data_IF_200463580444
#
_entry.id   IF_200463580444
#
_cell.length_a   1.000
_cell.length_b   1.000
_cell.length_c   1.000
_cell.angle_alpha   90.00
_cell.angle_beta   90.00
_cell.angle_gamma   90.00
#
_symmetry.space_group_name_H-M   'P 1'
#
loop_
_entity.id
_entity.type
_entity.pdbx_description
1 polymer ?
#
# COMPACT_ATOMS: atom_id res chain seq x y z
N UNK A 1 -1.33 35.19 23.89
CA UNK A 1 -2.04 35.15 22.19
C UNK A 1 -2.68 33.88 22.51
N UNK A 2 -3.32 33.53 22.98
CA UNK A 2 -4.50 32.48 23.24
C UNK A 2 -5.44 32.08 21.98
N UNK A 3 -5.64 30.93 20.91
CA UNK A 3 -6.19 30.62 20.25
C UNK A 3 -7.31 30.73 20.39
N UNK A 4 -8.65 31.00 19.64
CA UNK A 4 -9.64 31.05 18.79
C UNK A 4 -10.66 29.27 19.15
N UNK A 5 -12.03 29.36 20.09
CA UNK A 5 -12.70 28.32 19.96
C UNK A 5 -13.82 28.67 19.18
N UNK A 6 -14.14 27.49 18.29
CA UNK A 6 -15.19 27.85 17.12
C UNK A 6 -16.35 26.97 17.64
N UNK A 7 -17.46 27.37 17.11
CA UNK A 7 -19.12 26.17 17.98
C UNK A 7 -18.89 25.89 16.58
N UNK A 8 -19.32 24.62 16.73
CA UNK A 8 -19.88 23.37 16.35
C UNK A 8 -21.84 23.03 16.18
N UNK A 9 -22.26 22.66 15.40
CA UNK A 9 -23.66 22.86 15.17
C UNK A 9 -24.45 21.84 14.88
N UNK A 10 -24.59 20.87 15.78
CA UNK A 10 -25.41 19.53 15.38
C UNK A 10 -27.00 19.81 13.89
N UNK A 11 -27.48 18.31 13.49
CA UNK A 11 -28.35 17.99 12.96
C UNK A 11 -28.85 16.41 13.52
N UNK A 12 -30.00 17.00 14.11
CA UNK A 12 -30.89 16.34 13.56
C UNK A 12 -31.04 15.04 12.79
N UNK A 13 -32.10 13.83 13.59
CA UNK A 13 -32.55 12.54 13.57
C UNK A 13 -34.11 12.46 12.62
N UNK A 14 -33.78 11.91 11.64
CA UNK A 14 -34.66 11.15 11.33
C UNK A 14 -34.84 9.58 10.88
N UNK A 15 -36.06 8.82 11.76
CA UNK A 15 -36.12 7.36 11.05
C UNK A 15 -37.19 7.39 9.66
N UNK A 16 -37.06 6.27 9.11
CA UNK A 16 -37.01 4.97 9.00
C UNK A 16 -38.15 4.21 7.94
N UNK A 17 -37.85 3.28 7.46
CA UNK A 17 -38.81 2.84 6.49
C UNK A 17 -38.23 1.34 6.06
N UNK A 18 -38.61 -0.34 6.08
CA UNK A 18 -38.29 -1.14 5.07
C UNK A 18 -39.50 -1.51 4.17
N UNK A 19 -38.87 -1.91 3.43
CA UNK A 19 -39.38 -3.36 2.55
C UNK A 19 -38.55 -3.49 1.48
N UNK A 20 -38.35 -4.94 1.08
CA UNK A 20 -37.48 -5.56 0.42
C UNK A 20 -39.07 -6.34 -0.94
N UNK A 21 -37.97 -6.97 -2.21
CA UNK A 21 -38.23 -7.21 -3.44
C UNK A 21 -39.08 -7.98 -4.09
N UNK A 22 -39.46 -7.64 -5.81
CA UNK A 22 -39.72 -9.11 -6.33
C UNK A 22 -39.63 -8.55 -7.72
N UNK A 23 -39.29 -8.79 -9.31
CA UNK A 23 -39.00 -9.75 -9.32
C UNK A 23 -38.46 -10.04 -11.35
N UNK A 24 -37.48 -10.72 -12.08
CA UNK A 24 -37.63 -11.00 -13.45
C UNK A 24 -39.00 -10.62 -14.22
N UNK A 25 -38.56 -10.11 -15.61
CA UNK A 25 -38.83 -10.66 -16.43
C UNK A 25 -38.32 -10.88 -18.03
N UNK A 26 -38.12 -11.88 -18.50
CA UNK A 26 -37.78 -12.62 -19.94
C UNK A 26 -38.60 -12.26 -20.77
N UNK A 27 -38.74 -11.85 -21.66
CA UNK A 27 -39.29 -11.74 -23.49
C UNK A 27 -38.46 -12.29 -24.34
N UNK A 28 -38.92 -13.74 -24.77
CA UNK A 28 -38.28 -14.57 -26.07
C UNK A 28 -39.83 -14.51 -27.24
N UNK A 29 -39.31 -14.43 -28.50
CA UNK A 29 -39.97 -14.53 -29.60
C UNK A 29 -39.66 -14.46 -31.10
N UNK A 30 -38.45 -15.35 -31.53
CA UNK A 30 -39.33 -16.33 -32.50
C UNK A 30 -39.35 -15.70 -33.96
N UNK A 31 -38.80 -15.70 -34.34
CA UNK A 31 -38.36 -16.62 -35.77
C UNK A 31 -39.36 -16.42 -37.03
N UNK A 32 -38.83 -16.39 -37.83
CA UNK A 32 -39.22 -16.80 -39.19
C UNK A 32 -38.58 -16.65 -40.59
N UNK A 33 -38.34 -17.50 -41.78
CA UNK A 33 -37.25 -17.82 -42.46
C UNK A 33 -37.53 -17.24 -43.77
N UNK A 34 -36.78 -16.91 -44.90
CA UNK A 34 -37.07 -17.31 -45.93
C UNK A 34 -35.21 -16.41 -46.94
N UNK A 35 -35.03 -17.75 -47.61
CA UNK A 35 -33.78 -17.88 -48.40
C UNK A 35 -34.34 -17.37 -50.02
N UNK A 36 -33.92 -17.30 -51.21
CA UNK A 36 -32.44 -17.43 -51.70
C UNK A 36 -31.95 -16.52 -52.97
N UNK A 37 -30.91 -16.58 -53.47
CA UNK A 37 -30.20 -16.12 -54.53
C UNK A 37 -29.49 -15.39 -54.98
N UNK A 38 -28.66 -15.22 -54.81
CA UNK A 38 -27.18 -15.82 -56.03
C UNK A 38 -27.22 -15.02 -57.02
N UNK A 39 -25.49 -14.81 -57.14
CA UNK A 39 -24.17 -14.16 -58.14
C UNK A 39 -25.16 -13.01 -58.71
N UNK A 40 -23.69 -12.13 -58.88
CA UNK A 40 -23.03 -11.70 -60.00
C UNK A 40 -21.32 -10.62 -59.67
N UNK A 41 -20.76 -11.08 -60.26
CA UNK A 41 -19.06 -10.89 -59.68
C UNK A 41 -19.21 -9.56 -60.33
N UNK A 42 -18.36 -8.46 -59.80
CA UNK A 42 -17.53 -7.63 -60.70
C UNK A 42 -16.51 -6.88 -59.59
N UNK A 43 -15.19 -6.99 -59.61
CA UNK A 43 -14.20 -6.21 -58.95
C UNK A 43 -14.26 -4.95 -59.93
N UNK A 44 -13.69 -3.80 -59.22
CA UNK A 44 -12.45 -3.02 -59.65
C UNK A 44 -11.09 -3.08 -58.33
N UNK A 45 -10.45 -3.36 -58.16
CA UNK A 45 -8.95 -3.01 -57.49
C UNK A 45 -9.14 -1.79 -56.83
N UNK A 46 -9.30 -1.30 -55.76
CA UNK A 46 -8.52 -0.34 -54.88
C UNK A 46 -7.77 -0.99 -54.09
N UNK A 47 -6.29 -0.45 -54.67
CA UNK A 47 -5.26 -0.61 -53.62
C UNK A 47 -5.09 -0.10 -52.46
N UNK A 48 -6.20 -0.81 -51.09
CA UNK A 48 -6.01 -0.68 -50.41
C UNK A 48 -4.15 -0.98 -49.68
N UNK A 49 -3.87 0.58 -49.83
CA UNK A 49 -2.17 0.42 -49.27
C UNK A 49 -2.53 0.33 -47.67
N UNK A 50 -2.00 -1.61 -47.20
CA UNK A 50 -2.31 -1.82 -46.10
C UNK A 50 -0.70 -0.91 -45.39
N UNK A 51 -1.42 0.27 -44.45
CA UNK A 51 -0.87 1.01 -43.29
C UNK A 51 -0.46 0.19 -42.54
N UNK A 52 0.78 -0.54 -42.09
CA UNK A 52 1.11 -1.47 -41.33
C UNK A 52 0.83 -0.92 -39.94
N UNK A 53 0.45 -1.99 -39.07
CA UNK A 53 -0.36 -1.97 -37.62
C UNK A 53 1.09 -1.55 -36.68
N UNK A 54 2.05 -1.76 -36.79
CA UNK A 54 3.39 -1.95 -35.97
C UNK A 54 3.49 -0.34 -35.75
N UNK A 55 3.35 0.74 -36.24
CA UNK A 55 4.06 1.95 -36.29
C UNK A 55 3.40 2.76 -35.49
N UNK A 56 1.91 3.05 -35.18
CA UNK A 56 1.08 3.44 -34.01
C UNK A 56 0.93 2.21 -32.41
N UNK A 57 0.84 1.10 -32.51
CA UNK A 57 0.96 0.38 -31.63
C UNK A 57 2.20 0.50 -30.68
N UNK A 58 3.49 0.39 -31.27
CA UNK A 58 4.61 1.38 -30.94
C UNK A 58 5.10 2.56 -30.24
N UNK A 59 4.52 3.70 -30.68
CA UNK A 59 4.01 4.71 -30.09
C UNK A 59 3.29 4.94 -28.91
N UNK A 60 1.98 3.92 -29.02
CA UNK A 60 1.74 3.87 -27.88
C UNK A 60 1.89 2.97 -26.93
N UNK A 61 2.37 1.90 -26.90
CA UNK A 61 3.23 0.88 -26.08
C UNK A 61 4.57 1.71 -25.10
N UNK A 62 5.08 2.30 -25.80
CA UNK A 62 6.19 3.45 -25.82
C UNK A 62 5.72 4.55 -24.58
N UNK A 63 4.82 5.27 -24.88
CA UNK A 63 3.56 5.90 -23.70
C UNK A 63 3.25 5.38 -22.65
N UNK A 64 2.67 4.10 -22.74
CA UNK A 64 2.15 3.75 -21.47
C UNK A 64 3.24 3.69 -20.51
N UNK A 65 4.92 2.76 -21.38
CA UNK A 65 5.55 2.03 -20.52
C UNK A 65 6.30 3.19 -20.05
N UNK A 66 6.54 4.35 -20.44
CA UNK A 66 6.93 5.43 -19.82
C UNK A 66 6.29 6.33 -18.85
N UNK A 67 5.11 6.23 -18.42
CA UNK A 67 4.02 6.52 -17.30
C UNK A 67 4.10 5.51 -16.01
N UNK A 68 4.15 4.06 -16.70
CA UNK A 68 4.09 3.03 -15.18
C UNK A 68 5.83 3.10 -14.93
N UNK A 69 6.93 3.73 -15.66
CA UNK A 69 7.90 3.92 -15.24
C UNK A 69 8.21 4.88 -14.34
N UNK A 70 7.95 5.98 -14.66
CA UNK A 70 7.87 8.01 -14.19
C UNK A 70 6.90 6.99 -12.27
N UNK A 71 5.83 6.37 -12.66
CA UNK A 71 5.48 6.27 -11.18
C UNK A 71 6.22 4.76 -10.16
N UNK A 72 6.94 4.16 -11.17
CA UNK A 72 7.49 2.78 -10.09
C UNK A 72 8.66 3.70 -9.75
N UNK A 73 8.99 4.68 -10.49
CA UNK A 73 10.06 5.10 -10.02
C UNK A 73 10.41 6.44 -9.07
N UNK A 74 9.30 6.77 -8.73
CA UNK A 74 8.85 7.93 -7.56
C UNK A 74 8.70 6.49 -5.99
N UNK A 75 8.57 5.21 -6.61
CA UNK A 75 7.72 4.32 -5.55
C UNK A 75 9.16 3.48 -5.15
N UNK A 76 9.79 3.32 -5.96
CA UNK A 76 10.80 2.37 -5.58
C UNK A 76 11.67 2.85 -4.14
N UNK A 77 12.18 4.22 -4.47
CA UNK A 77 12.68 4.60 -2.81
C UNK A 77 12.13 4.13 -1.96
N UNK A 78 10.77 4.26 -1.26
CA UNK A 78 9.51 4.13 0.18
C UNK A 78 9.72 2.44 -0.01
N UNK A 79 9.95 1.75 -1.10
CA UNK A 79 10.20 0.48 -0.83
C UNK A 79 11.23 0.30 -0.40
N UNK A 80 12.15 0.55 -0.71
CA UNK A 80 13.48 0.56 -0.37
C UNK A 80 13.65 1.00 1.43
N UNK A 81 13.27 2.08 1.84
CA UNK A 81 13.31 2.85 2.66
C UNK A 81 12.54 2.02 4.09
N UNK A 82 11.33 0.92 3.24
CA UNK A 82 10.48 0.12 4.54
C UNK A 82 11.12 -1.02 4.29
N UNK A 83 12.10 -1.72 3.18
CA UNK A 83 12.41 -3.41 3.75
C UNK A 83 13.73 -3.14 4.35
N UNK A 84 14.97 -2.10 4.05
CA UNK A 84 16.05 -1.88 4.94
C UNK A 84 15.84 -1.36 6.24
N UNK A 85 14.75 -1.17 7.08
CA UNK A 85 14.66 -1.03 8.44
C UNK A 85 13.79 -2.92 8.85
N UNK A 86 13.40 -3.40 7.91
CA UNK A 86 12.64 -4.65 8.72
C UNK A 86 13.61 -5.39 8.68
N UNK A 87 15.25 -5.50 8.22
CA UNK A 87 16.05 -6.36 8.56
C UNK A 87 16.76 -5.96 9.63
N UNK A 88 17.24 -7.06 10.38
CA UNK A 88 18.00 -7.03 12.02
C UNK A 88 18.95 -6.44 11.95
N UNK A 89 19.72 -5.87 12.90
CA UNK A 89 21.16 -5.38 12.79
C UNK A 89 22.07 -6.73 12.49
N UNK A 90 21.81 -7.83 12.76
CA UNK A 90 23.42 -8.93 12.54
C UNK A 90 23.17 -8.83 10.61
N UNK A 91 21.86 -8.68 9.97
CA UNK A 91 22.00 -9.21 8.75
C UNK A 91 22.68 -8.46 7.38
N UNK A 92 24.37 -7.62 7.81
CA UNK A 92 25.00 -6.95 7.01
C UNK A 92 25.02 -7.73 5.52
N UNK A 93 25.17 -8.62 5.69
CA UNK A 93 25.39 -9.43 3.98
C UNK A 93 23.97 -8.86 3.27
N UNK A 94 22.95 -9.49 4.11
CA UNK A 94 21.86 -9.45 2.96
C UNK A 94 21.42 -7.79 3.46
N UNK A 95 21.79 -6.98 4.04
CA UNK A 95 21.84 -5.56 3.69
C UNK A 95 22.49 -5.01 2.64
N UNK A 96 23.41 -5.18 2.56
CA UNK A 96 24.34 -4.84 1.14
C UNK A 96 23.74 -5.73 0.19
N UNK A 97 23.17 -6.97 -0.24
CA UNK A 97 22.71 -7.27 -1.24
C UNK A 97 21.16 -7.23 -1.69
N UNK A 98 21.03 -6.19 -0.22
CA UNK A 98 19.49 -5.20 -1.03
C UNK A 98 19.77 -3.79 -1.41
N UNK A 99 20.78 -3.47 -0.91
CA UNK A 99 21.24 -1.91 -1.00
C UNK A 99 21.69 -2.20 -2.96
N UNK A 100 22.34 -2.83 -3.12
CA UNK A 100 22.65 -3.31 -4.68
C UNK A 100 21.66 -3.29 -5.62
N UNK A 101 20.77 -4.63 -4.93
CA UNK A 101 19.54 -4.65 -5.98
C UNK A 101 18.23 -3.61 -6.12
N UNK A 102 18.48 -2.88 -5.13
CA UNK A 102 17.68 -1.67 -5.18
C UNK A 102 18.54 -0.42 -5.34
N UNK A 103 19.52 -0.03 -6.05
CA UNK A 103 19.95 0.94 -6.33
C UNK A 103 19.22 1.24 -7.34
N UNK A 104 18.84 3.41 -6.71
CA UNK A 104 17.80 3.86 -7.37
C UNK A 104 18.81 4.45 -9.23
N UNK A 105 19.81 4.80 -9.11
CA UNK A 105 20.34 5.12 -9.89
C UNK A 105 21.00 3.90 -11.07
N UNK A 106 21.25 3.04 -10.49
CA UNK A 106 21.31 1.28 -11.30
C UNK A 106 19.73 1.73 -12.54
N UNK A 107 18.88 1.26 -11.29
CA UNK A 107 17.51 1.13 -11.77
C UNK A 107 16.93 2.33 -12.92
N UNK A 108 17.16 3.63 -12.47
CA UNK A 108 17.15 3.97 -13.25
C UNK A 108 17.60 4.23 -14.57
N UNK A 109 19.00 4.03 -14.64
CA UNK A 109 19.69 4.20 -16.08
C UNK A 109 19.25 2.55 -17.06
N UNK A 110 18.86 1.38 -16.10
CA UNK A 110 18.55 0.51 -17.18
C UNK A 110 17.15 0.84 -17.61
N UNK A 111 16.21 1.76 -17.08
CA UNK A 111 14.83 2.04 -17.73
C UNK A 111 14.82 3.49 -18.53
N UNK A 112 15.77 3.98 -18.49
CA UNK A 112 15.99 5.27 -19.17
C UNK A 112 16.34 4.48 -21.05
N UNK A 113 17.38 3.28 -20.49
CA UNK A 113 17.51 2.66 -21.50
C UNK A 113 16.44 1.71 -22.36
N UNK A 114 15.83 1.34 -21.61
CA UNK A 114 14.43 0.17 -21.99
C UNK A 114 15.28 -1.14 -21.47
N UNK A 115 16.23 -0.89 -21.00
CA UNK A 115 16.43 -2.33 -20.62
C UNK A 115 16.28 -2.86 -18.90
N UNK A 116 15.16 -2.24 -18.34
CA UNK A 116 14.36 -3.01 -16.75
C UNK A 116 13.37 -4.06 -16.68
N UNK A 117 14.10 -4.95 -16.52
CA UNK A 117 13.02 -6.30 -16.24
C UNK A 117 12.16 -5.87 -14.64
N UNK A 118 11.10 -5.12 -15.40
CA UNK A 118 9.93 -5.23 -14.34
C UNK A 118 9.18 -6.36 -12.97
N UNK A 119 9.66 -7.61 -13.91
CA UNK A 119 9.15 -8.46 -13.45
C UNK A 119 10.14 -9.57 -12.68
N UNK A 120 11.21 -9.38 -12.69
CA UNK A 120 12.21 -9.96 -12.33
C UNK A 120 12.62 -9.08 -10.77
N UNK A 121 12.19 -7.30 -11.19
CA UNK A 121 12.47 -6.66 -9.31
C UNK A 121 10.96 -6.54 -8.60
N UNK A 122 10.27 -6.88 -9.48
CA UNK A 122 8.52 -7.05 -8.51
C UNK A 122 9.09 -8.62 -8.35
N UNK A 123 9.64 -9.51 -8.47
CA UNK A 123 9.44 -10.61 -7.78
C UNK A 123 10.70 -11.17 -6.74
N UNK A 124 11.94 -9.93 -7.00
CA UNK A 124 12.66 -9.70 -6.10
C UNK A 124 12.59 -8.98 -4.82
N UNK A 125 11.58 -8.44 -4.79
CA UNK A 125 10.94 -7.56 -3.52
C UNK A 125 10.23 -8.38 -3.17
N UNK A 126 9.34 -9.19 -3.63
CA UNK A 126 7.84 -10.12 -3.46
C UNK A 126 8.89 -11.10 -1.98
N UNK A 127 10.07 -11.40 -2.77
CA UNK A 127 10.98 -12.54 -2.04
C UNK A 127 11.26 -12.25 -0.62
N UNK A 128 11.78 -10.84 -0.89
CA UNK A 128 12.17 -9.65 0.63
C UNK A 128 11.25 -9.48 1.28
N UNK A 129 9.97 -9.47 0.69
CA UNK A 129 8.49 -9.25 1.50
C UNK A 129 8.25 -10.17 2.42
N UNK A 130 8.34 -11.96 1.42
CA UNK A 130 8.37 -12.87 1.71
C UNK A 130 9.12 -13.67 3.27
N UNK A 131 10.73 -13.41 3.00
CA UNK A 131 11.47 -13.83 3.93
C UNK A 131 11.48 -12.60 5.45
N UNK A 132 11.10 -11.42 5.14
CA UNK A 132 10.66 -10.39 6.25
C UNK A 132 9.77 -9.96 6.97
N UNK A 133 8.59 -10.69 6.61
CA UNK A 133 6.71 -10.62 6.91
C UNK A 133 6.92 -11.19 8.37
N UNK A 134 5.73 -11.07 8.80
CA UNK A 134 5.08 -11.60 9.98
C UNK A 134 4.43 -12.57 10.04
N UNK A 135 4.24 -13.63 10.43
CA UNK A 135 3.62 -14.91 9.90
C UNK A 135 1.84 -15.00 9.30
N UNK A 136 1.46 -13.34 10.46
CA UNK A 136 0.00 -12.73 9.69
C UNK A 136 0.02 -12.63 8.62
N UNK A 137 0.67 -11.87 7.89
CA UNK A 137 1.00 -11.19 6.48
C UNK A 137 1.38 -12.48 5.01
N UNK A 138 1.72 -13.66 5.79
CA UNK A 138 2.39 -14.51 4.61
C UNK A 138 0.86 -14.66 3.77
N UNK A 139 -0.17 -14.63 4.21
CA UNK A 139 -1.40 -15.20 3.39
C UNK A 139 -1.16 -13.55 2.11
N UNK A 140 -1.04 -12.83 2.88
CA UNK A 140 -1.05 -11.49 2.32
C UNK A 140 -0.54 -11.45 1.08
N UNK A 141 0.70 -11.34 1.13
CA UNK A 141 2.49 -11.58 0.12
C UNK A 141 2.13 -12.63 -0.87
N UNK A 142 1.38 -14.33 -0.30
CA UNK A 142 1.12 -14.75 -1.48
C UNK A 142 0.03 -14.35 -2.45
N UNK A 143 -1.18 -13.74 -1.77
CA UNK A 143 -1.70 -13.12 -2.84
C UNK A 143 -1.49 -12.13 -3.98
N UNK A 144 0.06 -11.39 -3.45
CA UNK A 144 0.40 -10.67 -4.41
C UNK A 144 1.09 -11.44 -5.97
N UNK A 145 1.59 -12.66 -5.17
CA UNK A 145 1.92 -13.25 -6.50
C UNK A 145 1.14 -13.70 -7.77
N UNK A 146 0.28 -14.00 -7.66
CA UNK A 146 -1.08 -14.50 -8.44
C UNK A 146 -1.18 -12.49 -9.11
N UNK A 147 -1.12 -11.31 -8.85
CA UNK A 147 -1.62 -10.88 -9.57
C UNK A 147 -0.35 -10.41 -10.84
N UNK A 148 -0.57 -10.54 -12.34
CA UNK A 148 -0.07 -10.61 -13.71
C UNK A 148 -0.04 -8.78 -13.99
N UNK A 149 -1.13 -7.66 -13.59
CA UNK A 149 -0.95 -6.71 -13.75
C UNK A 149 -0.09 -5.68 -12.82
N UNK A 150 0.76 -5.12 -13.70
CA UNK A 150 1.87 -4.79 -12.89
C UNK A 150 1.55 -3.08 -11.96
N UNK A 151 0.80 -2.54 -12.45
CA UNK A 151 0.32 -1.50 -11.51
C UNK A 151 -0.66 -1.80 -10.36
N UNK A 152 -1.42 -2.76 -10.61
CA UNK A 152 -2.39 -3.68 -9.03
C UNK A 152 -1.14 -4.21 -8.64
N UNK A 153 -0.22 -5.06 -9.12
CA UNK A 153 0.96 -5.56 -7.97
C UNK A 153 1.63 -4.69 -7.28
N UNK A 154 2.18 -3.38 -7.87
CA UNK A 154 2.88 -2.37 -7.08
C UNK A 154 1.66 -1.91 -6.14
N UNK A 155 0.72 -1.67 -6.27
CA UNK A 155 0.00 -1.19 -5.38
C UNK A 155 -0.48 -2.00 -4.11
N UNK A 156 -0.30 -3.40 -4.36
CA UNK A 156 -0.72 -4.32 -2.85
C UNK A 156 0.49 -4.58 -2.95
N UNK A 157 1.64 -4.31 -3.07
CA UNK A 157 3.32 -4.64 -2.15
C UNK A 157 3.42 -3.42 -1.31
N UNK A 158 2.83 -2.24 -1.93
CA UNK A 158 2.87 -0.89 -0.89
C UNK A 158 1.76 -0.78 0.37
N UNK A 159 0.43 -1.68 -0.19
CA UNK A 159 -0.23 -1.81 0.98
C UNK A 159 0.22 -2.72 2.17
N UNK A 160 0.81 -3.45 1.86
CA UNK A 160 1.39 -5.05 2.43
C UNK A 160 2.84 -4.50 3.12
N UNK A 161 3.22 -3.87 2.25
CA UNK A 161 4.89 -2.98 2.91
C UNK A 161 4.48 -2.17 4.24
N UNK A 162 3.34 -1.42 3.98
CA UNK A 162 2.70 -0.39 5.04
C UNK A 162 2.48 -1.24 6.42
N UNK A 163 1.73 -2.41 5.97
CA UNK A 163 1.50 -3.46 6.92
C UNK A 163 2.55 -3.76 7.50
N UNK A 164 3.60 -4.28 7.48
CA UNK A 164 4.70 -4.86 7.65
C UNK A 164 5.13 -3.65 8.48
N UNK A 165 5.26 -2.40 7.98
CA UNK A 165 5.89 -1.73 9.03
C UNK A 165 5.69 -1.27 10.63
N UNK A 166 4.13 -1.76 10.25
CA UNK A 166 2.83 -1.16 11.44
C UNK A 166 3.36 -2.46 12.54
N UNK A 167 3.56 -3.85 11.79
CA UNK A 167 3.96 -4.69 12.21
C UNK A 167 5.51 -4.52 13.19
N UNK A 168 6.32 -4.56 12.22
CA UNK A 168 7.71 -4.63 12.74
C UNK A 168 7.63 -2.70 14.68
N UNK A 169 7.25 -2.20 14.21
CA UNK A 169 6.45 -1.14 15.44
C UNK A 169 6.29 -1.55 16.09
N UNK A 170 4.55 -2.75 16.05
CA UNK A 170 4.30 -3.37 16.99
C UNK A 170 5.45 -4.17 17.87
N UNK A 171 5.76 -4.73 17.12
CA UNK A 171 6.57 -5.81 17.80
C UNK A 171 8.28 -5.17 18.59
N UNK A 172 8.55 -4.12 18.17
CA UNK A 172 9.42 -3.23 18.97
C UNK A 172 9.35 -2.82 19.80
N UNK A 173 7.59 -2.17 19.89
CA UNK A 173 7.48 -1.73 21.24
C UNK A 173 6.67 -2.75 22.45
N UNK A 174 6.35 -4.18 22.01
CA UNK A 174 6.06 -5.13 22.50
C UNK A 174 7.56 -6.01 23.29
N UNK A 175 8.49 -5.66 22.66
CA UNK A 175 9.83 -6.50 22.96
C UNK A 175 10.69 -5.42 23.79
N UNK A 176 10.42 -3.95 23.87
CA UNK A 176 11.06 -3.15 25.03
C UNK A 176 10.07 -2.80 26.16
N UNK A 177 8.76 -3.01 26.00
CA UNK A 177 8.51 -2.64 27.45
C UNK A 177 8.20 -3.63 28.39
N UNK A 178 8.60 -4.80 28.99
CA UNK A 178 9.22 -5.28 29.87
C UNK A 178 10.52 -4.41 30.26
N UNK A 179 11.74 -4.62 29.62
CA UNK A 179 12.55 -3.61 30.14
C UNK A 179 12.42 -2.23 31.03
N UNK A 180 11.09 -1.53 29.89
CA UNK A 180 10.88 -0.63 30.48
C UNK A 180 9.84 0.03 32.14
N UNK A 181 9.10 -1.43 31.88
CA UNK A 181 8.30 -1.70 33.03
C UNK A 181 9.07 -1.90 34.11
N UNK A 182 10.14 -2.95 34.40
CA UNK A 182 11.15 -3.00 35.15
C UNK A 182 11.77 -2.14 36.40
N UNK A 183 11.97 -0.59 34.96
CA UNK A 183 12.72 0.55 36.07
C UNK A 183 11.14 1.61 36.42
N UNK A 184 10.50 1.43 35.60
CA UNK A 184 9.14 2.43 35.66
C UNK A 184 8.80 2.61 37.21
N UNK A 185 8.97 1.67 38.12
CA UNK A 185 8.78 2.46 39.57
C UNK A 185 9.14 3.43 40.08
N UNK A 186 11.04 3.14 40.22
CA UNK A 186 11.97 3.96 40.45
C UNK A 186 12.14 5.14 39.76
N UNK A 187 11.74 4.79 38.33
CA UNK A 187 12.06 6.63 37.35
C UNK A 187 10.69 7.26 38.25
N UNK A 188 9.44 6.63 38.15
CA UNK A 188 8.31 7.89 37.77
C UNK A 188 8.39 7.87 40.10
N UNK A 189 8.70 7.24 40.80
CA UNK A 189 9.07 7.46 42.08
C UNK A 189 10.13 9.19 42.19
N UNK A 190 11.49 8.63 41.41
CA UNK A 190 12.41 10.14 41.90
C UNK A 190 12.15 11.21 40.81
N UNK A 191 11.03 10.96 39.79
CA UNK A 191 9.97 11.88 39.02
C UNK A 191 8.97 12.98 39.83
N UNK A 192 8.47 12.57 40.40
CA UNK A 192 7.51 12.32 40.97
C UNK A 192 8.34 13.67 42.79
N UNK A 193 8.97 12.82 43.29
CA UNK A 193 10.10 13.57 44.36
C UNK A 193 10.51 14.70 43.69
N UNK A 194 11.21 15.04 42.31
CA UNK A 194 11.81 15.74 41.99
C UNK A 194 10.48 16.65 41.81
N UNK A 195 9.14 16.78 41.55
CA UNK A 195 8.12 17.82 41.58
C UNK A 195 8.12 18.03 42.45
N UNK A 196 7.28 17.41 44.12
CA UNK A 196 7.50 17.97 44.97
C UNK A 196 8.58 18.66 45.85
N UNK A 197 9.99 19.03 45.17
CA UNK A 197 10.86 19.56 45.65
C UNK A 197 10.75 20.77 45.04
N UNK A 198 10.23 21.12 43.95
CA UNK A 198 10.05 22.34 43.20
C UNK A 198 8.42 22.92 43.58
N UNK A 199 8.04 22.30 43.83
CA UNK A 199 6.06 22.04 44.34
C UNK A 199 5.83 21.96 45.65
N UNK A 200 6.09 22.28 46.79
CA UNK A 200 5.78 21.52 47.75
C UNK A 200 4.37 21.78 48.44
N UNK A 201 3.52 22.75 47.76
CA UNK A 201 1.89 22.52 47.86
C UNK A 201 1.35 21.47 47.17
N UNK A 202 1.89 21.09 46.06
CA UNK A 202 1.56 20.36 44.96
C UNK A 202 0.07 19.03 45.58
N UNK A 203 0.42 18.88 46.68
CA UNK A 203 -0.30 17.64 47.36
C UNK A 203 -0.94 17.94 48.59
N UNK A 204 -1.53 19.51 48.67
CA UNK A 204 -2.35 19.94 49.58
C UNK A 204 -3.99 19.60 49.52
N UNK A 205 -4.54 19.11 48.52
CA UNK A 205 -5.60 18.84 48.28
C UNK A 205 -5.45 17.27 48.33
N UNK A 206 -4.54 16.55 48.01
CA UNK A 206 -4.53 15.12 48.50
C UNK A 206 -4.30 14.55 49.44
N UNK A 207 -3.31 15.53 50.59
CA UNK A 207 -3.31 15.33 51.80
C UNK A 207 -4.69 15.62 52.57
N UNK A 208 -5.48 16.73 52.55
CA UNK A 208 -6.47 16.87 53.20
C UNK A 208 -7.46 15.92 53.24
N UNK A 209 -7.34 15.79 51.67
CA UNK A 209 -8.60 14.44 51.40
C UNK A 209 -7.87 12.76 52.26
N UNK A 210 -7.00 12.83 52.13
CA UNK A 210 -6.51 11.49 52.89
C UNK A 210 -6.79 11.37 54.30
N UNK A 211 -6.67 12.64 54.71
CA UNK A 211 -6.62 12.91 56.44
C UNK A 211 -8.13 13.31 56.77
N UNK A 212 -9.20 13.02 55.78
CA UNK A 212 -10.78 13.13 56.52
C UNK A 212 -11.11 11.73 55.74
N UNK A 213 -10.32 10.45 55.37
CA UNK A 213 -11.08 9.33 55.23
C UNK A 213 -10.21 8.28 56.35
#
# INVERSE_FOLDING_TARGET
>A
MPKERAARKDPGVAEGGSRQPSQESQARDECVTEKVNEVSNHDPHVEEKALSPSRLEDETKDTMHSDFWDHLKEQLPEIKEILLPLLLPRQNRLRSEMEEALDMDFLNQQAERGDLNVPYLSKYILNMMVLLCSPVRDEAVQKLENITDPVRLLRGIFRVLGLMKMDMVNYTIQSLQPQLQEHSIQYERAKFQELLNKQPSLLNHTTKWLTQA
#
